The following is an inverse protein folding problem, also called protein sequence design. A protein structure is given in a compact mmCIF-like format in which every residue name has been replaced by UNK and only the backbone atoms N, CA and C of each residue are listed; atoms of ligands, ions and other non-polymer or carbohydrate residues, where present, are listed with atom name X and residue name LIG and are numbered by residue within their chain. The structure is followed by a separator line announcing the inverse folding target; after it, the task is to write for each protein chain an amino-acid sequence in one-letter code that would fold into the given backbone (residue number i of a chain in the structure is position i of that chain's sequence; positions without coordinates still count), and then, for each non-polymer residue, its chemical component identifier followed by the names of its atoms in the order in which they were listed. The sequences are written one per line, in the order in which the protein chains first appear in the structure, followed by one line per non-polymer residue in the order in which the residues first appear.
data_IF_494660805887
#
_entry.id   IF_494660805887
#
_cell.length_a   1.000
_cell.length_b   1.000
_cell.length_c   1.000
_cell.angle_alpha   90.00
_cell.angle_beta   90.00
_cell.angle_gamma   90.00
#
_symmetry.space_group_name_H-M   'P 1'
#
loop_
_entity.id
_entity.type
_entity.pdbx_description
1 polymer ?
#
# COMPACT_ATOMS: atom_id res chain seq x y z
N UNK A 1 -1.23 -10.20 -13.60
CA UNK A 1 -1.65 -8.40 -14.38
C UNK A 1 -1.02 -7.50 -13.45
N UNK A 2 -0.91 -6.94 -13.78
CA UNK A 2 -0.36 -4.95 -13.17
C UNK A 2 -1.37 -4.92 -11.54
N UNK A 3 -2.01 -4.98 -11.70
CA UNK A 3 -3.20 -4.52 -10.49
C UNK A 3 -2.56 -5.76 -9.60
N UNK A 4 -2.69 -6.96 -9.89
CA UNK A 4 -2.63 -8.24 -8.65
C UNK A 4 -1.20 -8.09 -8.17
N UNK A 5 0.08 -7.55 -8.90
CA UNK A 5 1.29 -7.10 -7.85
C UNK A 5 1.27 -6.08 -7.21
N UNK A 6 0.57 -5.10 -7.81
CA UNK A 6 0.38 -3.92 -6.77
C UNK A 6 -0.10 -4.26 -5.99
N UNK A 7 -1.64 -5.20 -5.56
CA UNK A 7 -2.08 -5.35 -4.84
C UNK A 7 -1.14 -6.14 -3.98
N UNK A 8 0.10 -7.40 -4.04
CA UNK A 8 0.17 -8.56 -3.26
C UNK A 8 1.35 -7.28 -2.71
N UNK A 9 2.40 -6.36 -3.02
CA UNK A 9 3.07 -5.29 -3.30
C UNK A 9 2.41 -4.45 -1.57
N UNK A 10 1.14 -3.80 -1.80
CA UNK A 10 0.26 -2.84 -0.88
C UNK A 10 0.33 -4.18 0.27
N UNK A 11 -0.15 -5.35 0.35
CA UNK A 11 -0.03 -6.20 1.30
C UNK A 11 1.17 -6.41 2.18
N UNK A 12 2.08 -6.58 1.49
CA UNK A 12 3.61 -6.60 2.05
C UNK A 12 4.10 -5.67 2.71
N UNK A 13 3.94 -4.18 2.24
CA UNK A 13 3.92 -3.34 3.44
C UNK A 13 3.39 -3.06 4.28
N UNK A 14 2.12 -3.57 4.81
CA UNK A 14 1.53 -3.77 5.64
C UNK A 14 2.02 -4.92 6.86
N UNK A 15 2.22 -5.69 6.17
CA UNK A 15 2.44 -7.07 7.13
C UNK A 15 4.16 -6.16 7.66
N UNK A 16 5.09 -5.57 6.98
CA UNK A 16 6.36 -4.92 7.33
C UNK A 16 6.15 -3.50 8.25
N UNK A 17 4.67 -3.22 8.17
CA UNK A 17 4.37 -2.57 8.99
C UNK A 17 3.87 -2.51 10.51
N UNK A 18 3.60 -3.99 10.12
CA UNK A 18 3.12 -4.74 11.70
C UNK A 18 3.95 -4.99 12.44
N UNK A 19 5.16 -5.27 11.97
CA UNK A 19 6.57 -5.89 12.43
C UNK A 19 7.50 -4.84 12.97
N UNK A 20 7.57 -4.05 12.04
CA UNK A 20 8.37 -2.34 12.52
C UNK A 20 7.61 -2.07 13.45
N UNK A 21 6.38 -1.89 13.80
CA UNK A 21 5.77 -1.38 14.75
C UNK A 21 5.49 -2.22 16.22
N UNK A 22 5.56 -3.10 16.01
CA UNK A 22 5.63 -4.28 16.97
C UNK A 22 6.96 -3.54 18.26
N UNK A 23 7.64 -3.45 17.26
CA UNK A 23 9.61 -2.77 18.09
C UNK A 23 9.38 -1.22 18.93
N UNK A 24 9.66 -1.46 20.09
CA UNK A 24 9.22 0.14 20.55
C UNK A 24 10.33 1.15 20.12
N UNK A 25 11.42 0.69 19.14
CA UNK A 25 12.66 1.52 19.01
C UNK A 25 12.92 0.68 17.53
N UNK A 26 11.47 0.96 16.52
CA UNK A 26 11.73 0.88 15.22
C UNK A 26 11.98 2.02 14.53
N UNK A 27 12.19 1.79 13.21
CA UNK A 27 12.89 2.77 12.43
C UNK A 27 11.98 3.54 12.27
N UNK A 28 11.50 4.97 12.72
CA UNK A 28 10.75 5.60 12.37
C UNK A 28 10.56 6.42 11.30
N UNK A 29 11.91 6.62 10.68
CA UNK A 29 11.73 7.05 9.20
C UNK A 29 11.67 5.93 8.29
N UNK A 30 11.85 4.93 8.47
CA UNK A 30 11.66 3.62 7.57
C UNK A 30 9.85 3.38 7.41
N UNK A 31 9.44 3.44 8.95
CA UNK A 31 7.84 3.69 8.79
C UNK A 31 7.12 4.76 7.98
N UNK A 32 7.74 5.50 7.98
CA UNK A 32 7.01 7.08 7.27
C UNK A 32 7.47 6.31 6.27
N UNK A 33 8.17 6.05 5.22
CA UNK A 33 8.28 5.94 4.30
C UNK A 33 7.98 4.82 3.47
N UNK A 34 7.34 3.97 4.44
CA UNK A 34 6.76 2.84 3.57
C UNK A 34 5.16 3.12 4.27
N UNK A 35 4.61 3.89 5.10
CA UNK A 35 3.35 4.70 4.90
C UNK A 35 3.03 5.23 3.81
N UNK A 36 4.15 6.38 2.95
CA UNK A 36 3.99 6.99 2.27
C UNK A 36 3.77 5.91 0.77
N UNK A 37 4.80 5.18 0.78
CA UNK A 37 4.98 4.18 -0.25
C UNK A 37 3.43 3.36 -0.27
N UNK A 38 2.77 2.74 0.35
CA UNK A 38 1.69 2.29 0.81
C UNK A 38 0.13 3.31 0.45
N UNK A 39 0.37 4.26 0.74
CA UNK A 39 -0.72 5.62 -0.05
C UNK A 39 -0.48 5.24 -1.50
N UNK A 40 0.51 5.81 -1.61
CA UNK A 40 1.15 5.61 -3.28
C UNK A 40 0.56 4.13 -4.05
N UNK A 41 0.42 3.26 -3.35
CA UNK A 41 0.22 2.26 -4.38
C UNK A 41 -1.47 2.31 -3.81
N UNK A 42 -1.91 2.40 -2.69
CA UNK A 42 -3.46 2.47 -2.92
C UNK A 42 -3.65 2.97 -4.20
N UNK A 43 -3.45 4.57 -4.22
CA UNK A 43 -4.31 5.52 -4.59
C UNK A 43 -3.82 5.03 -6.63
N UNK A 44 -2.78 4.30 -6.64
CA UNK A 44 -2.46 3.70 -8.23
C UNK A 44 -3.42 2.54 -8.34
N UNK A 45 -3.95 1.81 -7.25
CA UNK A 45 -4.88 0.53 -7.36
C UNK A 45 -6.43 0.93 -7.70
N UNK A 46 -6.53 2.02 -7.00
CA UNK A 46 -8.03 2.63 -7.18
C UNK A 46 -7.79 3.08 -8.55
N UNK A 47 -6.91 3.99 -8.89
CA UNK A 47 -7.00 4.30 -10.34
C UNK A 47 -7.08 3.13 -11.63
N UNK A 48 -5.94 2.31 -11.25
CA UNK A 48 -6.34 1.04 -12.48
C UNK A 48 -7.47 0.19 -12.14
N UNK A 49 -8.50 -0.16 -11.22
CA UNK A 49 -9.72 -0.24 -11.00
C UNK A 49 -10.53 0.33 -11.10
N UNK A 50 -10.61 1.63 -11.12
CA UNK A 50 -11.65 2.57 -12.11
C UNK A 50 -11.63 2.25 -13.54
N UNK A 51 -10.16 2.37 -14.16
CA UNK A 51 -9.79 2.12 -15.28
C UNK A 51 -10.54 1.09 -16.41
N UNK A 52 -10.25 -0.04 -15.42
CA UNK A 52 -10.78 -1.56 -15.31
C UNK A 52 -12.38 -1.97 -14.93
N UNK A 53 -13.21 -0.85 -14.19
CA UNK A 53 -14.69 -0.73 -13.90
C UNK A 53 -14.80 0.31 -13.84
N UNK A 54 -15.24 0.68 -15.06
CA UNK A 54 -15.65 2.07 -15.90
C UNK A 54 -16.81 3.06 -14.74
N UNK A 55 -17.09 2.26 -13.64
CA UNK A 55 -17.95 2.94 -12.98
C UNK A 55 -17.95 2.25 -11.30
N UNK A 56 -18.31 3.31 -10.64
CA UNK A 56 -18.85 3.13 -9.07
C UNK A 56 -17.91 4.05 -8.20
N UNK A 57 -18.88 5.27 -7.87
CA UNK A 57 -18.68 6.12 -6.84
C UNK A 57 -17.63 6.62 -6.20
N UNK A 58 -17.95 8.12 -6.12
CA UNK A 58 -16.55 9.03 -4.94
C UNK A 58 -17.27 9.55 -3.84
#
# INVERSE_FOLDING_TARGET
MRLSLMVERHRSIDRQLVDLQAHPWGDRLLIQRLKKEKLRLRDGIERLKDELVPDIDA
#
